data_IF_307382195123
#
_entry.id   IF_307382195123
#
_cell.length_a   1.000
_cell.length_b   1.000
_cell.length_c   1.000
_cell.angle_alpha   90.00
_cell.angle_beta   90.00
_cell.angle_gamma   90.00
#
_symmetry.space_group_name_H-M   'P 1'
#
loop_
_entity.id
_entity.type
_entity.pdbx_description
1 polymer ?
#
# COMPACT_ATOMS: atom_id res chain seq x y z
N UNK A 1 7.69 -5.89 27.22
CA UNK A 1 6.67 -4.96 27.30
C UNK A 1 6.59 -3.85 26.00
N UNK A 2 7.27 -2.74 27.30
CA UNK A 2 7.89 -1.37 26.59
C UNK A 2 7.94 -1.42 25.20
N UNK A 3 9.17 -2.26 24.64
CA UNK A 3 9.18 -2.58 23.69
C UNK A 3 8.06 -3.20 22.40
N UNK A 4 7.22 -3.65 23.25
CA UNK A 4 6.20 -4.16 22.16
C UNK A 4 5.27 -3.33 21.34
N UNK A 5 4.89 -3.50 20.14
CA UNK A 5 4.04 -2.75 19.27
C UNK A 5 2.74 -2.84 19.76
N UNK A 6 2.51 -3.33 21.11
CA UNK A 6 0.91 -2.78 21.84
C UNK A 6 1.13 -2.21 22.62
N UNK A 7 2.72 -1.78 23.12
CA UNK A 7 2.88 -0.64 24.00
C UNK A 7 2.85 0.81 23.21
N UNK A 8 3.78 0.48 21.88
CA UNK A 8 4.67 1.85 21.05
C UNK A 8 3.64 2.50 20.85
N UNK A 9 2.95 1.47 20.14
CA UNK A 9 1.66 2.12 19.58
C UNK A 9 0.03 1.98 19.93
N UNK A 10 0.29 1.93 21.42
CA UNK A 10 -1.26 2.41 22.44
C UNK A 10 -1.17 3.66 22.27
N UNK A 11 -2.62 3.63 22.06
CA UNK A 11 -3.15 5.51 22.92
C UNK A 11 -2.31 5.71 23.99
N UNK A 12 -2.14 7.05 24.11
CA UNK A 12 -1.22 7.56 25.23
C UNK A 12 -1.91 7.43 26.93
N UNK A 13 -3.40 7.36 26.56
CA UNK A 13 -3.86 7.10 28.53
C UNK A 13 -3.66 5.77 28.75
N UNK A 14 -3.86 5.42 27.69
CA UNK A 14 -3.29 3.28 27.93
C UNK A 14 -1.67 3.03 28.59
N UNK A 15 -1.00 3.51 27.70
CA UNK A 15 0.51 3.82 27.87
C UNK A 15 0.98 4.76 29.28
N UNK A 16 0.29 5.71 29.60
CA UNK A 16 0.43 6.41 30.70
C UNK A 16 0.04 5.47 32.41
N UNK A 17 -1.60 4.83 32.04
CA UNK A 17 -1.88 3.41 32.82
C UNK A 17 -0.85 2.56 33.33
N UNK A 18 -0.31 2.12 32.36
CA UNK A 18 0.71 0.78 31.83
C UNK A 18 1.87 1.39 32.93
N UNK A 19 2.41 2.41 32.54
CA UNK A 19 3.37 3.25 33.31
C UNK A 19 3.12 3.34 34.61
N UNK A 20 2.11 4.14 35.00
CA UNK A 20 1.80 4.07 36.31
C UNK A 20 1.66 2.54 37.22
N UNK A 21 0.93 1.78 36.79
CA UNK A 21 0.76 0.67 37.28
C UNK A 21 2.14 -0.40 37.26
N UNK A 22 2.93 0.19 36.10
CA UNK A 22 4.54 -0.49 36.39
C UNK A 22 5.35 -0.03 37.62
N UNK A 23 5.15 0.84 38.00
CA UNK A 23 6.14 2.36 38.90
C UNK A 23 5.14 1.57 40.32
N UNK A 24 4.07 1.66 40.24
CA UNK A 24 3.17 0.81 41.69
C UNK A 24 4.07 -0.77 42.18
N UNK A 25 4.15 -1.48 40.94
CA UNK A 25 4.64 -3.14 40.65
C UNK A 25 5.86 -2.68 41.78
N UNK A 26 6.42 -2.24 41.16
CA UNK A 26 8.15 -1.47 41.34
C UNK A 26 8.18 -1.32 42.93
N UNK A 27 7.53 -0.34 43.02
CA UNK A 27 7.61 0.16 44.23
C UNK A 27 7.02 -0.74 45.53
N UNK A 28 5.86 -1.90 44.97
CA UNK A 28 5.51 -2.67 46.33
C UNK A 28 6.45 -3.97 46.35
N UNK A 29 7.12 -4.04 45.46
CA UNK A 29 7.99 -5.16 45.16
C UNK A 29 9.23 -4.40 46.26
N UNK A 30 10.04 -3.66 45.86
CA UNK A 30 10.81 -2.94 46.78
C UNK A 30 10.29 -2.97 47.96
N UNK A 31 9.35 -2.34 48.50
CA UNK A 31 8.97 -2.49 49.62
C UNK A 31 8.90 -4.06 50.71
N UNK A 32 8.28 -5.20 49.62
CA UNK A 32 8.31 -6.17 50.13
C UNK A 32 9.73 -6.39 50.53
N UNK A 33 10.57 -6.62 49.76
CA UNK A 33 12.10 -6.76 50.00
C UNK A 33 12.99 -6.11 51.10
N UNK A 34 12.57 -5.04 51.73
CA UNK A 34 12.56 -4.09 52.24
C UNK A 34 12.40 -4.61 53.85
N UNK A 35 13.78 -5.12 54.88
CA UNK A 35 13.74 -5.80 55.90
C UNK A 35 13.52 -4.57 56.93
N UNK A 36 13.19 -3.23 56.77
CA UNK A 36 13.14 -2.31 57.53
C UNK A 36 11.68 -1.70 57.54
N UNK A 37 10.68 -2.42 56.37
CA UNK A 37 9.19 -1.60 55.78
C UNK A 37 8.44 -1.88 57.26
N UNK A 38 7.56 -0.96 57.52
CA UNK A 38 6.45 -1.05 58.33
C UNK A 38 5.71 -2.44 58.14
N UNK A 39 5.52 -2.45 57.12
CA UNK A 39 4.21 -3.53 56.98
C UNK A 39 4.65 -4.53 57.01
N UNK A 40 3.81 -5.73 57.56
CA UNK A 40 4.06 -6.89 57.96
C UNK A 40 4.22 -7.75 56.60
N UNK A 41 4.61 -9.25 56.87
CA UNK A 41 4.79 -9.76 55.83
C UNK A 41 3.06 -10.38 54.57
N UNK A 42 2.25 -10.28 55.57
CA UNK A 42 0.86 -10.34 54.91
C UNK A 42 0.82 -9.17 54.31
N UNK A 43 0.79 -8.27 54.36
CA UNK A 43 0.41 -6.49 54.10
C UNK A 43 1.13 -5.89 52.75
N UNK A 44 2.50 -6.97 53.01
CA UNK A 44 3.22 -6.53 51.62
C UNK A 44 3.21 -7.57 50.97
N UNK A 45 2.40 -8.95 50.89
CA UNK A 45 1.74 -9.99 49.83
C UNK A 45 0.74 -9.44 49.20
N UNK A 46 0.16 -8.41 49.93
CA UNK A 46 -1.18 -8.02 49.78
C UNK A 46 -0.86 -7.19 48.51
N UNK A 47 -0.12 -5.77 48.99
CA UNK A 47 0.46 -4.86 48.15
C UNK A 47 0.78 -5.33 46.99
N UNK A 48 1.47 -6.27 46.89
CA UNK A 48 2.62 -6.65 45.89
C UNK A 48 1.46 -7.74 44.24
N UNK A 49 0.28 -8.73 45.48
CA UNK A 49 -0.89 -9.09 44.58
C UNK A 49 -1.59 -8.06 43.96
N UNK A 50 -1.90 -6.94 44.98
CA UNK A 50 -2.98 -5.73 44.20
C UNK A 50 -2.17 -5.14 42.51
N UNK A 51 -0.83 -4.42 43.17
CA UNK A 51 0.43 -3.78 41.95
C UNK A 51 0.41 -5.16 40.87
N UNK A 52 0.54 -6.18 41.17
CA UNK A 52 0.15 -6.88 39.89
C UNK A 52 -1.03 -7.22 39.34
N UNK A 53 -1.95 -7.58 39.62
CA UNK A 53 -3.24 -7.44 39.32
C UNK A 53 -3.53 -6.03 38.28
N UNK A 54 -3.30 -4.79 38.90
CA UNK A 54 -3.51 -3.61 38.16
C UNK A 54 -2.47 -3.28 37.00
N UNK A 55 -1.02 -3.43 37.35
CA UNK A 55 -0.19 -4.29 35.85
C UNK A 55 -0.82 -5.08 34.96
N UNK A 56 -1.02 -6.09 35.30
CA UNK A 56 -1.96 -6.86 34.13
C UNK A 56 -3.43 -6.53 33.60
N UNK A 57 -3.88 -5.76 34.23
CA UNK A 57 -5.09 -4.94 33.63
C UNK A 57 -4.77 -4.27 32.63
N UNK A 58 -3.84 -3.09 33.14
CA UNK A 58 -3.22 -2.10 32.57
C UNK A 58 -2.54 -2.40 31.00
N UNK A 59 -1.91 -3.95 31.59
CA UNK A 59 -1.44 -4.40 30.04
C UNK A 59 -1.97 -5.12 29.05
N UNK A 60 -3.31 -5.41 29.79
CA UNK A 60 -4.44 -5.97 29.24
C UNK A 60 -5.58 -5.03 28.28
N UNK A 61 -5.16 -3.89 28.88
CA UNK A 61 -5.99 -2.44 28.13
C UNK A 61 -5.49 -1.79 27.04
N UNK A 62 -3.74 -2.28 27.21
CA UNK A 62 -3.11 -1.42 25.51
C UNK A 62 -3.32 -2.23 24.67
N UNK A 63 -3.99 -0.78 23.42
CA UNK A 63 -4.90 -1.20 22.38
C UNK A 63 -3.70 -0.75 21.14
N UNK A 64 -2.29 -0.91 21.18
CA UNK A 64 -1.71 -0.86 20.28
C UNK A 64 -1.63 -2.09 18.73
N UNK A 65 -1.54 -1.65 17.68
CA UNK A 65 -1.47 -2.94 16.81
C UNK A 65 -0.33 -2.71 15.62
N UNK A 66 0.28 -3.63 15.32
CA UNK A 66 1.23 -3.60 13.95
C UNK A 66 0.65 -2.65 13.01
N UNK A 67 1.88 -1.98 12.54
CA UNK A 67 1.44 -1.12 11.51
C UNK A 67 2.70 -1.34 10.16
N UNK A 68 3.38 -1.59 10.74
CA UNK A 68 5.19 -1.63 9.65
C UNK A 68 4.25 -2.74 8.50
N UNK A 69 3.61 -3.49 7.75
CA UNK A 69 3.39 -3.65 6.69
C UNK A 69 2.82 -2.89 5.76
N UNK A 70 2.26 -2.47 6.87
CA UNK A 70 1.08 -0.86 5.90
C UNK A 70 2.04 0.33 5.77
N UNK A 71 2.84 0.55 6.45
CA UNK A 71 3.95 1.61 6.75
C UNK A 71 5.04 1.48 5.21
N UNK A 72 4.99 -0.08 4.88
CA UNK A 72 6.42 -0.38 4.03
C UNK A 72 5.44 -0.88 2.79
N UNK A 73 4.24 -0.85 2.40
CA UNK A 73 3.69 -0.31 1.67
C UNK A 73 2.96 1.04 1.15
N UNK A 74 3.08 1.70 2.13
CA UNK A 74 3.10 3.11 1.38
C UNK A 74 3.75 4.02 1.04
N UNK A 75 5.57 3.39 1.45
CA UNK A 75 6.78 4.00 1.24
C UNK A 75 7.10 3.28 -0.13
N UNK A 76 6.33 2.42 -0.50
CA UNK A 76 6.16 2.15 -2.53
C UNK A 76 5.53 3.35 -3.47
N UNK A 77 5.01 4.01 -2.52
CA UNK A 77 4.19 5.37 -3.42
C UNK A 77 4.40 5.72 -4.39
N UNK A 78 6.22 6.44 -4.32
CA UNK A 78 6.54 7.02 -5.65
C UNK A 78 7.37 6.00 -6.71
N UNK A 79 7.61 4.44 -6.24
CA UNK A 79 7.85 3.43 -6.75
C UNK A 79 6.89 2.96 -8.04
N UNK A 80 5.91 2.81 -7.42
CA UNK A 80 4.63 2.47 -7.82
C UNK A 80 3.65 3.78 -9.15
N UNK A 81 3.80 4.98 -8.60
CA UNK A 81 3.67 6.04 -9.08
C UNK A 81 4.47 6.12 -10.59
N UNK A 82 5.65 6.13 -10.51
CA UNK A 82 6.89 6.19 -11.41
C UNK A 82 6.58 5.23 -12.45
N UNK A 83 5.80 3.70 -12.17
CA UNK A 83 5.83 2.80 -12.78
C UNK A 83 5.10 3.20 -14.38
N UNK A 84 5.65 1.80 -15.02
CA UNK A 84 3.99 2.51 -16.47
C UNK A 84 3.36 1.79 -16.39
N UNK A 85 2.85 0.89 -15.22
CA UNK A 85 1.94 0.12 -14.78
C UNK A 85 0.67 1.26 -14.36
N UNK A 86 0.95 2.08 -13.95
CA UNK A 86 0.27 3.29 -13.17
C UNK A 86 0.42 4.53 -14.25
N UNK A 87 1.52 5.06 -14.37
CA UNK A 87 1.59 6.39 -15.62
C UNK A 87 0.52 5.75 -16.98
N UNK A 88 0.31 4.73 -17.75
CA UNK A 88 -0.31 4.36 -18.26
C UNK A 88 -1.94 3.56 -17.94
N UNK A 89 -2.34 3.64 -16.78
CA UNK A 89 -3.68 2.91 -16.66
C UNK A 89 -4.65 4.44 -16.74
N UNK A 90 -5.65 3.31 -16.42
CA UNK A 90 -6.93 4.52 -16.49
C UNK A 90 -7.07 4.73 -15.60
N UNK A 91 -7.62 6.23 -15.51
CA UNK A 91 -8.18 7.25 -14.53
C UNK A 91 -8.52 6.52 -13.79
N UNK A 92 -9.89 5.62 -13.46
CA UNK A 92 -10.45 4.88 -12.45
C UNK A 92 -9.37 3.76 -11.53
N UNK A 93 -8.50 3.05 -12.33
CA UNK A 93 -7.43 2.73 -11.50
C UNK A 93 -6.53 3.44 -10.99
N UNK A 94 -6.23 4.55 -11.60
CA UNK A 94 -5.15 5.49 -10.82
C UNK A 94 -5.35 6.15 -9.65
N UNK A 95 -6.89 6.48 -9.13
CA UNK A 95 -7.67 6.38 -8.31
C UNK A 95 -7.66 5.51 -7.81
N UNK A 96 -8.79 4.61 -8.03
CA UNK A 96 -8.34 3.57 -7.12
C UNK A 96 -7.50 3.04 -6.11
N UNK A 97 -5.98 3.59 -6.74
CA UNK A 97 -5.09 3.35 -5.93
C UNK A 97 -4.35 4.57 -4.98
N UNK A 98 -4.64 5.64 -5.82
CA UNK A 98 -4.74 6.94 -5.03
C UNK A 98 -5.52 6.93 -3.60
N UNK A 99 -6.78 6.49 -3.74
CA UNK A 99 -8.19 6.73 -2.75
C UNK A 99 -7.08 5.34 -1.46
N UNK A 100 -7.24 4.26 -2.22
CA UNK A 100 -6.50 3.43 -0.93
C UNK A 100 -5.04 3.72 -0.08
N UNK A 101 -4.66 4.61 -0.96
CA UNK A 101 -3.37 5.19 -0.48
C UNK A 101 -3.16 6.20 0.60
N UNK A 102 -4.44 6.97 0.03
CA UNK A 102 -4.81 8.08 1.13
C UNK A 102 -5.33 7.52 2.14
N UNK A 103 -6.32 6.76 2.29
CA UNK A 103 -7.19 5.84 3.29
C UNK A 103 -6.29 5.20 4.46
N UNK A 104 -5.18 4.82 3.81
CA UNK A 104 -3.96 3.79 4.73
C UNK A 104 -3.22 5.33 5.59
N UNK A 105 -2.88 6.61 4.77
CA UNK A 105 -2.11 7.11 5.37
C UNK A 105 -3.04 7.81 6.43
N UNK A 106 -4.34 8.39 5.95
CA UNK A 106 -5.15 8.59 7.30
C UNK A 106 -5.89 7.58 8.49
N UNK A 107 -4.88 6.29 7.85
CA UNK A 107 -5.56 5.50 8.88
C UNK A 107 -4.29 5.80 9.89
N UNK A 108 -3.18 5.35 9.45
CA UNK A 108 -1.81 5.67 10.18
C UNK A 108 -1.80 7.17 10.92
N UNK A 109 -2.01 8.45 10.52
CA UNK A 109 -2.32 9.47 11.16
C UNK A 109 -3.45 9.38 12.25
N UNK A 110 -4.32 8.61 12.27
CA UNK A 110 -5.50 8.87 13.30
C UNK A 110 -4.85 7.53 14.32
N UNK A 111 -4.18 6.66 14.21
CA UNK A 111 -3.32 5.56 15.21
C UNK A 111 -2.27 6.24 15.76
N UNK A 112 -1.56 7.19 15.44
CA UNK A 112 -0.92 8.43 15.61
C UNK A 112 -1.57 9.43 16.99
N UNK A 113 -2.69 9.78 16.41
CA UNK A 113 -3.31 10.89 16.73
C UNK A 113 -4.13 10.93 17.50
N UNK A 114 -4.80 9.70 18.58
CA UNK A 114 -5.95 9.54 18.83
C UNK A 114 -6.38 10.64 20.18
N UNK A 115 -6.16 11.69 19.98
CA UNK A 115 -6.79 12.87 20.92
C UNK A 115 -7.15 13.91 20.24
N UNK A 116 -6.86 13.91 18.60
CA UNK A 116 -7.30 15.00 17.72
C UNK A 116 -8.17 13.43 16.61
N UNK A 117 -7.35 13.50 15.56
CA UNK A 117 -8.25 13.15 14.57
C UNK A 117 -9.04 11.37 14.76
N UNK A 118 -7.84 10.85 15.58
CA UNK A 118 -8.20 9.12 15.83
C UNK A 118 -9.20 9.36 17.10
N UNK A 119 -9.82 10.28 17.71
CA UNK A 119 -10.39 9.28 18.58
C UNK A 119 -11.83 8.36 18.97
N UNK A 120 -12.30 8.19 17.74
CA UNK A 120 -12.91 6.86 17.18
C UNK A 120 -12.45 6.10 17.23
N UNK A 121 -10.81 5.92 16.58
CA UNK A 121 -10.34 4.72 16.36
C UNK A 121 -9.50 4.05 18.29
N UNK A 122 -9.41 5.15 18.75
CA UNK A 122 -8.73 5.23 20.17
C UNK A 122 -9.46 4.45 21.00
N UNK A 123 -11.45 5.09 20.95
CA UNK A 123 -11.72 3.68 21.86
C UNK A 123 -11.95 2.29 21.27
N UNK A 124 -11.61 2.17 20.34
CA UNK A 124 -12.31 0.34 19.49
C UNK A 124 -10.86 -0.33 20.18
N UNK A 125 -11.34 -1.48 20.56
CA UNK A 125 -10.30 -2.37 21.22
C UNK A 125 -8.97 -2.83 20.20
N UNK A 126 -8.50 -3.46 20.79
CA UNK A 126 -7.12 -3.78 19.93
C UNK A 126 -7.08 -4.85 18.96
N UNK A 127 -8.38 -5.61 18.92
CA UNK A 127 -8.51 -6.61 17.59
C UNK A 127 -9.20 -5.49 16.15
N UNK A 128 -10.28 -4.92 16.66
CA UNK A 128 -10.57 -3.65 15.69
C UNK A 128 -9.86 -3.26 15.14
N UNK A 129 -8.76 -2.62 16.09
CA UNK A 129 -7.59 -1.56 15.58
C UNK A 129 -7.07 -2.46 14.38
N UNK A 130 -6.72 -3.74 14.69
CA UNK A 130 -5.98 -4.22 13.45
C UNK A 130 -6.46 -4.94 12.21
N UNK A 131 -7.92 -4.85 12.97
CA UNK A 131 -8.97 -5.28 11.23
C UNK A 131 -8.65 -4.01 10.58
N UNK A 132 -9.00 -3.03 11.18
CA UNK A 132 -8.73 -1.88 10.27
C UNK A 132 -7.47 -1.24 9.66
N UNK A 133 -6.57 -1.40 10.40
CA UNK A 133 -4.52 -2.18 9.51
C UNK A 133 -4.74 -3.35 8.42
N UNK A 134 -5.06 -4.34 9.10
CA UNK A 134 -5.17 -5.31 7.79
C UNK A 134 -6.27 -4.49 6.85
N UNK A 135 -7.49 -4.79 7.02
CA UNK A 135 -8.02 -3.90 5.57
C UNK A 135 -7.49 -2.58 5.08
N UNK A 136 -6.88 -1.66 5.62
CA UNK A 136 -6.68 -0.78 4.52
C UNK A 136 -5.50 -1.68 3.43
N UNK A 137 -4.38 -2.18 4.59
CA UNK A 137 -3.07 -2.91 3.90
C UNK A 137 -3.90 -4.03 2.61
N UNK A 138 -5.09 -4.53 2.92
CA UNK A 138 -5.61 -5.66 1.98
C UNK A 138 -5.90 -4.93 0.88
N UNK A 139 -6.43 -3.43 0.83
CA UNK A 139 -7.03 -2.50 0.09
C UNK A 139 -5.62 -1.97 -1.07
N UNK A 140 -4.91 -1.32 -0.38
CA UNK A 140 -3.80 -0.66 -1.26
C UNK A 140 -2.97 -1.69 -1.87
N UNK A 141 -3.20 -2.85 -1.59
CA UNK A 141 -1.98 -3.51 -2.39
C UNK A 141 -3.31 -4.18 -3.11
N UNK A 142 -4.15 -4.87 -3.13
CA UNK A 142 -5.40 -5.07 -4.34
C UNK A 142 -5.66 -4.09 -5.12
N UNK A 143 -5.41 -2.63 -4.25
CA UNK A 143 -5.79 -1.74 -5.58
C UNK A 143 -4.01 -1.56 -6.47
N UNK A 144 -3.22 -1.61 -5.70
CA UNK A 144 -1.67 -1.81 -6.46
C UNK A 144 -1.73 -3.03 -7.61
N UNK A 145 -1.85 -3.89 -7.24
CA UNK A 145 -2.18 -5.44 -8.00
C UNK A 145 -2.78 -5.22 -9.06
N UNK A 146 -4.00 -4.11 -9.33
CA UNK A 146 -4.61 -4.49 -10.06
C UNK A 146 -4.80 -3.17 -11.25
N UNK A 147 -3.70 -2.69 -11.19
CA UNK A 147 -2.63 -1.82 -11.71
C UNK A 147 -1.93 -2.53 -13.45
N UNK A 148 -2.73 -2.31 -14.33
CA UNK A 148 -1.89 -2.99 -15.32
C UNK A 148 -1.96 -1.83 -16.70
N UNK A 149 -1.74 -0.92 -16.61
CA UNK A 149 -1.41 0.42 -17.48
C UNK A 149 -0.33 -0.38 -18.79
N UNK A 150 -0.12 -0.24 -19.84
CA UNK A 150 0.49 -0.45 -21.36
C UNK A 150 0.69 0.65 -21.60
N UNK A 151 2.00 1.14 -21.86
CA UNK A 151 2.47 2.22 -22.85
C UNK A 151 2.22 1.81 -24.37
N UNK A 152 1.08 2.63 -25.09
CA UNK A 152 0.73 2.53 -26.42
C UNK A 152 1.33 3.66 -27.40
N UNK A 153 2.46 4.47 -26.30
CA UNK A 153 2.71 5.91 -27.34
C UNK A 153 3.13 5.59 -28.57
N UNK A 154 4.60 4.81 -28.28
CA UNK A 154 4.87 4.75 -29.90
C UNK A 154 3.88 4.06 -30.80
N UNK A 155 3.46 2.75 -30.09
CA UNK A 155 2.41 2.12 -31.72
C UNK A 155 1.11 2.94 -32.07
N UNK A 156 1.00 4.10 -31.37
CA UNK A 156 0.06 5.20 -31.92
C UNK A 156 0.74 5.93 -32.66
N UNK A 157 2.03 6.32 -32.56
CA UNK A 157 2.61 7.33 -33.51
C UNK A 157 2.77 6.62 -34.71
N UNK A 158 2.98 5.42 -34.52
CA UNK A 158 3.65 4.66 -36.04
C UNK A 158 1.81 4.46 -36.85
N UNK A 159 1.01 4.60 -36.13
CA UNK A 159 -0.54 4.24 -36.24
C UNK A 159 -0.90 5.64 -37.61
N UNK A 160 -0.21 6.50 -36.50
CA UNK A 160 -0.58 8.29 -37.00
C UNK A 160 -0.06 8.25 -38.32
N UNK A 161 1.50 7.89 -38.22
CA UNK A 161 2.36 8.18 -39.49
C UNK A 161 1.92 7.45 -40.86
N UNK A 162 0.55 6.54 -40.74
CA UNK A 162 0.19 5.63 -41.67
C UNK A 162 -0.26 6.38 -42.90
N UNK A 163 -0.90 7.86 -42.03
CA UNK A 163 -1.67 8.57 -43.11
C UNK A 163 -0.74 9.57 -43.98
N UNK A 164 0.87 9.62 -43.87
CA UNK A 164 1.96 9.92 -44.14
C UNK A 164 2.60 9.26 -45.04
N UNK A 165 2.54 8.01 -44.61
CA UNK A 165 3.19 6.90 -45.46
C UNK A 165 2.57 6.05 -46.79
N UNK A 166 1.18 6.15 -46.50
CA UNK A 166 -0.45 5.69 -47.61
C UNK A 166 0.37 6.54 -48.65
N UNK A 167 0.92 7.95 -48.47
CA UNK A 167 1.12 9.13 -49.65
C UNK A 167 2.33 9.34 -50.86
N UNK A 168 3.39 8.26 -49.73
CA UNK A 168 4.42 7.74 -49.94
C UNK A 168 4.97 7.50 -51.26
N UNK A 169 5.60 7.45 -52.47
CA UNK A 169 6.01 6.33 -53.49
C UNK A 169 6.70 5.12 -53.58
N UNK A 170 7.01 5.30 -51.70
CA UNK A 170 6.99 3.61 -51.39
C UNK A 170 5.90 2.96 -50.93
N UNK A 171 5.02 3.58 -50.88
CA UNK A 171 3.30 2.52 -50.68
C UNK A 171 2.81 2.98 -51.96
N UNK A 172 2.74 3.87 -53.35
CA UNK A 172 2.51 3.78 -54.60
C UNK A 172 2.86 3.42 -54.95
N UNK A 173 4.10 2.70 -55.47
CA UNK A 173 4.96 1.84 -56.58
C UNK A 173 5.13 0.73 -55.88
N UNK A 174 4.63 0.27 -54.28
CA UNK A 174 5.39 -0.93 -53.57
C UNK A 174 4.46 -2.08 -54.57
N UNK A 175 5.28 -3.19 -53.84
CA UNK A 175 4.81 -4.13 -54.69
C UNK A 175 3.21 -5.12 -53.52
N UNK A 176 2.55 -5.88 -54.72
CA UNK A 176 1.27 -6.39 -53.92
C UNK A 176 1.57 -7.17 -52.90
N UNK A 177 2.19 -7.99 -52.76
CA UNK A 177 2.78 -9.16 -51.69
C UNK A 177 3.02 -8.07 -49.82
N UNK A 178 3.87 -7.10 -50.16
CA UNK A 178 4.39 -6.14 -49.45
C UNK A 178 3.31 -5.28 -48.92
N UNK A 179 2.47 -5.01 -49.94
CA UNK A 179 1.36 -4.05 -49.55
C UNK A 179 0.64 -4.79 -48.61
N UNK A 180 0.35 -6.20 -48.63
CA UNK A 180 -0.51 -6.92 -48.19
C UNK A 180 -0.26 -6.94 -46.68
N UNK A 181 1.32 -7.03 -46.49
CA UNK A 181 2.21 -7.41 -45.39
C UNK A 181 1.57 -6.09 -44.25
N UNK A 182 2.13 -4.77 -45.17
CA UNK A 182 1.80 -3.82 -44.00
C UNK A 182 0.11 -3.09 -43.89
N UNK A 183 -0.47 -3.66 -44.61
CA UNK A 183 -2.13 -3.39 -44.09
C UNK A 183 -2.63 -4.38 -43.32
N UNK A 184 -1.66 -5.76 -43.15
CA UNK A 184 -2.51 -6.51 -42.11
C UNK A 184 -1.60 -6.49 -40.49
N UNK A 185 -0.33 -6.15 -40.98
CA UNK A 185 0.36 -5.16 -39.61
C UNK A 185 -0.29 -4.12 -39.39
N UNK A 186 -0.83 -3.19 -39.92
CA UNK A 186 -1.37 -1.94 -39.72
C UNK A 186 -2.50 -2.33 -39.11
N UNK A 187 -3.43 -3.32 -39.46
CA UNK A 187 -4.93 -3.99 -39.16
C UNK A 187 -4.78 -4.14 -37.54
N UNK A 188 -3.73 -5.23 -37.45
CA UNK A 188 -2.95 -5.60 -36.26
C UNK A 188 -2.49 -4.92 -35.14
N UNK A 189 -2.29 -3.43 -35.16
CA UNK A 189 -1.58 -2.27 -34.48
C UNK A 189 -2.48 -1.69 -33.99
N UNK A 190 -3.34 -1.40 -35.38
CA UNK A 190 -5.03 -1.02 -34.62
C UNK A 190 -6.00 -1.57 -33.84
N UNK A 191 -5.73 -2.72 -33.78
CA UNK A 191 -6.83 -3.67 -32.98
C UNK A 191 -5.83 -4.07 -31.98
N UNK A 192 -4.89 -3.54 -31.58
CA UNK A 192 -4.05 -3.50 -30.37
C UNK A 192 -4.01 -2.43 -29.80
N UNK A 193 -4.19 -1.30 -29.62
CA UNK A 193 -4.57 -0.32 -29.99
C UNK A 193 -5.81 0.13 -29.23
N UNK A 194 -6.33 -0.68 -29.70
CA UNK A 194 -8.23 -0.61 -29.37
C UNK A 194 -8.50 -1.89 -28.00
N UNK A 195 -7.63 -2.83 -28.09
CA UNK A 195 -7.55 -3.78 -26.65
C UNK A 195 -7.53 -2.95 -25.62
N UNK A 196 -8.32 -2.57 -24.69
CA UNK A 196 -8.12 -2.40 -23.46
C UNK A 196 -6.91 -3.15 -22.43
N UNK A 197 -6.82 -4.64 -22.74
CA UNK A 197 -6.12 -5.58 -22.23
C UNK A 197 -4.84 -6.03 -23.11
N UNK A 198 -4.79 -5.41 -24.26
CA UNK A 198 -3.66 -5.49 -24.65
C UNK A 198 -2.31 -5.75 -23.51
N UNK A 199 -1.21 -6.64 -23.80
CA UNK A 199 -0.27 -6.41 -22.79
C UNK A 199 0.77 -5.78 -23.36
N UNK A 200 2.01 -5.34 -22.54
CA UNK A 200 3.43 -4.69 -23.16
C UNK A 200 4.01 -5.34 -24.57
N UNK A 201 4.01 -6.87 -24.81
CA UNK A 201 4.22 -7.38 -24.90
C UNK A 201 3.58 -7.47 -26.53
N UNK A 202 2.12 -7.78 -26.87
CA UNK A 202 1.94 -7.55 -27.77
C UNK A 202 1.82 -6.35 -28.06
N UNK A 203 1.86 -5.01 -27.80
CA UNK A 203 2.26 -3.45 -28.00
C UNK A 203 3.65 -3.78 -28.73
N UNK A 204 4.55 -3.74 -28.24
CA UNK A 204 6.33 -4.33 -28.78
C UNK A 204 6.12 -4.98 -30.30
N UNK A 205 5.19 -6.50 -30.26
CA UNK A 205 5.36 -7.07 -31.16
C UNK A 205 4.17 -6.45 -32.09
N UNK A 206 3.74 -5.29 -31.99
CA UNK A 206 2.98 -4.74 -32.85
C UNK A 206 3.70 -3.76 -33.71
N UNK A 207 4.67 -2.95 -33.05
CA UNK A 207 5.05 -1.79 -33.13
C UNK A 207 6.48 -2.76 -34.30
N UNK A 208 7.20 -3.51 -33.81
CA UNK A 208 8.13 -4.56 -34.60
C UNK A 208 7.47 -4.47 -35.68
N UNK A 209 6.55 -5.21 -35.93
CA UNK A 209 5.72 -5.94 -37.17
C UNK A 209 5.69 -4.86 -38.38
N UNK A 210 4.94 -3.91 -37.86
CA UNK A 210 4.34 -2.60 -38.07
C UNK A 210 5.35 -1.39 -39.04
N UNK A 211 6.54 -1.56 -37.73
CA UNK A 211 7.84 -0.88 -38.32
C UNK A 211 8.47 -1.96 -39.64
N UNK A 212 9.03 -3.18 -39.60
CA UNK A 212 9.49 -3.84 -40.29
C UNK A 212 8.71 -4.43 -41.84
N UNK A 213 6.93 -4.41 -41.72
CA UNK A 213 6.41 -3.80 -42.98
C UNK A 213 6.51 -2.93 -43.79
N UNK A 214 6.79 -1.80 -43.43
CA UNK A 214 6.73 -0.12 -43.67
C UNK A 214 8.04 -0.45 -44.09
N UNK A 215 9.34 -0.68 -43.42
CA UNK A 215 10.61 -0.65 -44.02
C UNK A 215 10.94 -1.77 -45.65
N UNK A 216 10.26 -2.40 -45.52
CA UNK A 216 10.17 -3.50 -47.00
C UNK A 216 9.59 -3.06 -47.84
N UNK A 217 8.58 -1.74 -47.62
CA UNK A 217 8.25 -1.05 -48.54
C UNK A 217 8.98 0.14 -49.13
N UNK A 218 9.78 1.27 -48.50
CA UNK A 218 10.92 2.02 -48.37
C UNK A 218 11.73 1.99 -49.26
#
# INVERSE_FOLDING_TARGET
MKKSVQYTNAVQDKKSAYDTALTAAESALADAKNAQSANTPEQKQIAVNGALLQLQTAAAALNGVDIADLQAEIALENSVKESVKYVYDTAEKQQAYNKALQDAKELISKLADPAGQGVEVATKSQADRQALVNTALKSLKNAKDALNGVNKTVLQAEVDDDSHFSKSFAYLLGEAPDLDVYKKALAEAKRVLADPNATQAQVDAAVKNLSAARKALA
#
